data_IF_787515408282
#
_entry.id   IF_787515408282
#
_cell.length_a   1.000
_cell.length_b   1.000
_cell.length_c   1.000
_cell.angle_alpha   90.00
_cell.angle_beta   90.00
_cell.angle_gamma   90.00
#
_symmetry.space_group_name_H-M   'P 1'
#
loop_
_entity.id
_entity.type
_entity.pdbx_description
1 polymer ?
#
# COMPACT_ATOMS: atom_id res chain seq x y z
N UNK A 1 -11.46 -16.34 -14.48
CA UNK A 1 -10.94 -15.00 -14.23
C UNK A 1 -11.01 -14.77 -12.91
N UNK A 2 -10.02 -14.51 -11.87
CA UNK A 2 -10.17 -13.78 -10.77
C UNK A 2 -10.08 -12.36 -11.19
N UNK A 3 -10.55 -11.76 -10.17
CA UNK A 3 -10.54 -10.15 -10.50
C UNK A 3 -9.47 -9.79 -9.11
N UNK A 4 -8.30 -8.93 -9.77
CA UNK A 4 -7.30 -8.55 -8.98
C UNK A 4 -8.15 -8.11 -7.55
N UNK A 5 -7.83 -7.86 -6.26
CA UNK A 5 -8.37 -7.14 -5.58
C UNK A 5 -7.00 -6.90 -4.26
N UNK A 6 -7.11 -5.52 -4.25
CA UNK A 6 -6.19 -4.61 -3.19
C UNK A 6 -6.65 -4.47 -1.86
N UNK A 7 -5.86 -4.51 -0.57
CA UNK A 7 -6.09 -3.99 0.56
C UNK A 7 -5.20 -2.98 1.03
N UNK A 8 -6.14 -1.76 1.42
CA UNK A 8 -5.57 -0.72 2.19
C UNK A 8 -4.77 -0.67 3.58
N UNK A 9 -3.41 -0.78 3.19
CA UNK A 9 -2.43 -1.51 4.28
C UNK A 9 -2.98 -0.52 5.88
N UNK A 10 -3.51 0.38 5.75
CA UNK A 10 -3.73 0.68 7.14
C UNK A 10 -5.19 0.67 7.68
N UNK A 11 -6.24 -0.61 7.27
CA UNK A 11 -6.80 -1.61 7.81
C UNK A 11 -6.22 -2.68 9.09
N UNK A 12 -5.10 -2.98 8.65
CA UNK A 12 -3.94 -3.97 9.80
C UNK A 12 -3.22 -3.26 10.38
N UNK A 13 -2.75 -2.25 9.76
CA UNK A 13 -1.74 -1.77 10.64
C UNK A 13 -1.35 -0.37 10.55
N UNK A 14 -1.13 0.74 11.46
CA UNK A 14 -1.03 2.08 11.11
C UNK A 14 -0.25 2.55 10.71
N UNK A 15 0.57 2.40 10.16
CA UNK A 15 2.01 2.85 9.63
C UNK A 15 3.11 1.49 9.52
N UNK A 16 3.60 1.99 8.37
CA UNK A 16 4.71 1.04 7.79
C UNK A 16 6.24 0.52 8.87
N UNK A 17 6.37 1.00 9.78
CA UNK A 17 7.10 1.33 10.94
C UNK A 17 6.47 0.05 11.85
N UNK A 18 5.55 -0.05 11.95
CA UNK A 18 4.90 -0.75 12.82
C UNK A 18 5.60 -2.27 12.51
N UNK A 19 5.89 -3.15 13.61
CA UNK A 19 6.49 -4.57 14.17
C UNK A 19 5.43 -5.18 13.29
N UNK A 20 4.08 -5.19 13.29
CA UNK A 20 3.10 -6.54 13.22
C UNK A 20 3.26 -6.06 11.82
N UNK A 21 3.93 -5.59 10.97
CA UNK A 21 3.77 -5.20 8.99
C UNK A 21 3.91 -6.40 8.64
N UNK A 22 5.10 -6.78 8.78
CA UNK A 22 5.61 -8.40 7.88
C UNK A 22 4.29 -9.54 8.57
N UNK A 23 3.93 -9.61 9.13
CA UNK A 23 2.88 -10.62 9.62
C UNK A 23 1.59 -10.10 8.80
N UNK A 24 1.23 -9.11 9.01
CA UNK A 24 0.09 -8.40 7.97
C UNK A 24 0.14 -8.88 6.14
N UNK A 25 1.65 -8.42 6.11
CA UNK A 25 1.87 -9.07 4.67
C UNK A 25 1.88 -10.38 4.39
N UNK A 26 2.15 -11.03 4.56
CA UNK A 26 1.94 -12.47 5.35
C UNK A 26 0.68 -13.33 4.91
N UNK A 27 -0.01 -12.66 6.16
CA UNK A 27 -1.50 -12.62 6.13
C UNK A 27 -2.34 -12.20 4.70
N UNK A 28 -2.51 -11.53 4.08
CA UNK A 28 -2.89 -10.78 2.81
C UNK A 28 -2.14 -11.80 1.74
N UNK A 29 -0.64 -12.10 1.83
CA UNK A 29 -0.40 -13.20 0.38
C UNK A 29 -1.53 -14.32 0.65
N UNK A 30 -1.41 -15.01 2.16
CA UNK A 30 -2.01 -16.69 2.05
C UNK A 30 -3.22 -16.19 2.17
N UNK A 31 -4.14 -15.17 1.98
CA UNK A 31 -5.67 -15.30 1.93
C UNK A 31 -5.66 -14.61 0.14
N UNK A 32 -4.70 -14.97 -0.77
CA UNK A 32 -4.39 -14.43 -2.01
C UNK A 32 -4.44 -12.89 -2.79
N UNK A 33 -4.27 -12.10 -1.66
CA UNK A 33 -4.32 -10.62 -2.67
C UNK A 33 -2.55 -10.54 -3.23
N UNK A 34 -3.28 -9.56 -4.21
CA UNK A 34 -1.68 -9.92 -4.87
C UNK A 34 -1.31 -8.38 -4.92
N UNK A 35 -1.89 -7.21 -4.33
CA UNK A 35 -1.53 -5.68 -4.28
C UNK A 35 -2.04 -5.51 -2.89
N UNK A 36 -1.26 -4.29 -2.55
CA UNK A 36 -2.03 -3.25 -1.00
C UNK A 36 -1.73 -2.07 -1.48
N UNK A 37 -2.97 -0.88 -1.03
CA UNK A 37 -2.50 0.37 -0.97
C UNK A 37 -1.96 0.65 0.27
N UNK A 38 -1.04 1.49 -0.53
CA UNK A 38 0.02 2.14 0.90
C UNK A 38 -1.05 3.40 1.38
N UNK A 39 -0.79 3.86 2.80
CA UNK A 39 -0.93 5.42 3.27
C UNK A 39 -0.45 6.32 2.55
N UNK A 40 -0.78 7.31 2.94
CA UNK A 40 -0.24 7.96 2.17
C UNK A 40 1.51 8.60 2.86
N UNK A 41 2.26 8.22 2.17
CA UNK A 41 3.76 8.12 2.54
C UNK A 41 4.98 9.57 1.88
N UNK A 42 5.47 10.21 2.55
CA UNK A 42 6.00 11.40 2.51
C UNK A 42 7.42 10.77 1.92
N UNK A 43 7.62 10.78 0.41
CA UNK A 43 8.81 10.75 -0.68
C UNK A 43 9.81 11.24 0.01
N UNK A 44 10.05 12.22 1.07
CA UNK A 44 11.40 12.21 1.85
C UNK A 44 11.97 11.64 3.22
N UNK A 45 11.01 11.39 3.65
CA UNK A 45 11.33 10.88 4.83
C UNK A 45 11.67 9.05 5.27
N UNK A 46 11.00 8.17 4.31
CA UNK A 46 11.00 6.96 3.86
C UNK A 46 12.34 6.32 2.89
N UNK A 47 12.87 4.97 3.68
CA UNK A 47 13.15 4.13 3.04
C UNK A 47 12.48 3.43 1.45
N UNK A 48 12.17 4.03 0.74
CA UNK A 48 11.43 3.30 -0.10
C UNK A 48 11.40 2.12 -0.91
N UNK A 49 13.17 2.12 -0.85
CA UNK A 49 13.84 1.30 -2.06
C UNK A 49 13.29 -0.41 -0.90
N UNK A 50 13.86 -0.32 0.32
CA UNK A 50 13.78 -1.17 1.52
C UNK A 50 11.88 -1.55 1.43
N UNK A 51 11.14 -0.83 1.31
CA UNK A 51 10.00 -1.04 1.85
C UNK A 51 9.50 -2.16 0.16
N UNK A 52 9.83 -1.74 -1.20
CA UNK A 52 10.05 -1.93 -2.05
C UNK A 52 9.90 -3.19 -2.10
N UNK A 53 11.25 -3.79 -1.70
CA UNK A 53 12.09 -5.21 -1.42
C UNK A 53 11.04 -5.66 -0.87
N UNK A 54 10.33 -5.43 0.35
CA UNK A 54 9.79 -6.00 1.21
C UNK A 54 8.27 -6.65 0.81
N UNK A 55 7.70 -5.69 0.04
CA UNK A 55 6.27 -6.06 -0.90
C UNK A 55 6.86 -6.96 -1.58
N UNK A 56 7.39 -6.96 -2.34
CA UNK A 56 8.12 -8.48 -3.71
C UNK A 56 8.22 -9.73 -2.85
N UNK A 57 8.92 -9.68 -1.81
CA UNK A 57 8.81 -10.82 -1.27
C UNK A 57 8.10 -11.35 -0.40
N UNK A 58 7.24 -10.53 -0.59
CA UNK A 58 5.32 -11.30 -0.01
C UNK A 58 4.89 -11.56 -1.40
N UNK A 59 5.20 -11.19 -2.58
CA UNK A 59 4.94 -11.37 -3.88
C UNK A 59 3.40 -10.02 -4.26
N UNK A 60 3.05 -8.69 -2.88
CA UNK A 60 2.45 -7.97 -3.21
C UNK A 60 3.05 -7.01 -4.23
N UNK A 61 1.96 -6.35 -4.95
CA UNK A 61 2.65 -4.94 -5.71
C UNK A 61 1.56 -3.84 -4.62
N UNK A 62 2.73 -2.81 -4.51
CA UNK A 62 2.34 -2.10 -3.69
C UNK A 62 2.02 -0.53 -4.71
N UNK A 63 0.66 -0.08 -4.28
CA UNK A 63 -0.23 1.22 -5.24
C UNK A 63 -0.08 2.50 -4.00
N UNK A 64 0.86 3.01 -4.39
CA UNK A 64 1.28 4.09 -3.93
C UNK A 64 0.15 5.19 -4.11
N UNK A 65 -0.69 5.98 -2.77
CA UNK A 65 -1.88 6.69 -2.77
C UNK A 65 -0.92 8.13 -2.76
N UNK A 66 -1.14 9.15 -3.62
CA UNK A 66 -0.70 10.28 -3.66
C UNK A 66 -1.40 10.80 -2.71
N UNK A 67 -0.46 11.19 -1.47
CA UNK A 67 -1.14 12.45 -0.47
C UNK A 67 -1.96 13.76 -1.14
N UNK A 68 -2.91 13.96 -0.73
CA UNK A 68 -3.78 15.37 -0.99
C UNK A 68 -3.02 16.38 -0.57
N UNK A 69 -2.40 17.20 -1.19
CA UNK A 69 -1.98 18.76 -0.98
C UNK A 69 -3.14 19.46 -0.70
N UNK A 70 -2.97 20.54 0.72
CA UNK A 70 -4.26 21.52 0.90
C UNK A 70 -3.93 21.97 -0.04
N UNK A 71 -5.55 22.41 -0.70
CA UNK A 71 -5.78 22.65 -2.66
C UNK A 71 -5.72 21.71 -3.38
N UNK A 72 -5.52 20.21 -3.15
CA UNK A 72 -5.68 19.37 -4.32
C UNK A 72 -7.31 19.76 -4.70
N UNK A 73 -7.32 19.74 -6.28
CA UNK A 73 -8.94 19.53 -6.42
C UNK A 73 -8.66 18.05 -7.49
N UNK A 74 -9.42 17.24 -6.85
CA UNK A 74 -9.98 15.98 -8.34
C UNK A 74 -10.00 16.81 -9.15
N UNK A 75 -9.60 15.92 -10.76
CA UNK A 75 -10.00 16.02 -11.81
C UNK A 75 -11.88 16.08 -11.82
N UNK A 76 -12.09 16.48 -12.44
CA UNK A 76 -13.85 16.61 -12.60
C UNK A 76 -14.19 15.50 -13.23
N UNK A 77 -15.30 14.09 -12.58
CA UNK A 77 -15.14 12.98 -13.06
C UNK A 77 -16.23 13.09 -14.65
N UNK A 78 -15.80 12.84 -15.43
CA UNK A 78 -16.19 12.82 -16.85
C UNK A 78 -17.21 11.77 -17.13
N UNK A 79 -18.32 12.65 -17.36
CA UNK A 79 -19.35 11.60 -17.31
C UNK A 79 -19.81 10.67 -18.36
#
# INVERSE_FOLDING_TARGET
MSIPVACHLNVLVPDMAEPGLRSALRTLADLGYSAVVLPPIDPESAPLGEWAALFRDHGLAPITLAGQAPGATSPPATR
#
